data_IF_758889768385
#
_entry.id   IF_758889768385
#
_cell.length_a   1.000
_cell.length_b   1.000
_cell.length_c   1.000
_cell.angle_alpha   90.00
_cell.angle_beta   90.00
_cell.angle_gamma   90.00
#
_symmetry.space_group_name_H-M   'P 1'
#
loop_
_entity.id
_entity.type
_entity.pdbx_description
1 polymer ?
#
# COMPACT_ATOMS: atom_id res chain seq x y z
N UNK A 1 -25.56 -14.66 0.55
CA UNK A 1 -24.33 -13.70 -0.51
C UNK A 1 -23.88 -13.08 -0.08
N UNK A 2 -23.62 -12.34 0.80
CA UNK A 2 -23.20 -10.76 0.93
C UNK A 2 -21.24 -10.28 0.57
N UNK A 3 -21.81 -9.63 -0.14
CA UNK A 3 -20.49 -8.87 -1.00
C UNK A 3 -19.77 -8.20 0.11
N UNK A 4 -19.58 -7.94 1.20
CA UNK A 4 -18.93 -7.68 2.36
C UNK A 4 -17.99 -8.14 2.87
N UNK A 5 -16.89 -8.28 2.46
CA UNK A 5 -15.38 -9.30 2.44
C UNK A 5 -14.38 -8.42 2.37
N UNK A 6 -14.59 -7.22 3.35
CA UNK A 6 -13.31 -6.02 3.30
C UNK A 6 -12.53 -6.40 4.68
N UNK A 7 -12.09 -7.17 3.91
CA UNK A 7 -10.37 -7.13 4.55
C UNK A 7 -9.83 -5.93 4.21
N UNK A 8 -9.39 -5.80 5.69
CA UNK A 8 -8.85 -3.89 5.86
C UNK A 8 -7.14 -3.88 4.98
N UNK A 9 -6.86 -5.35 4.79
CA UNK A 9 -5.81 -5.51 3.60
C UNK A 9 -6.01 -5.44 1.95
N UNK A 10 -6.95 -6.15 1.75
CA UNK A 10 -7.51 -6.62 0.54
C UNK A 10 -7.90 -5.34 -0.41
N UNK A 11 -8.62 -4.36 -0.18
CA UNK A 11 -9.17 -3.18 -0.96
C UNK A 11 -8.14 -2.00 -1.53
N UNK A 12 -7.04 -2.10 -0.63
CA UNK A 12 -6.13 -0.86 -1.13
C UNK A 12 -4.66 -0.45 -1.90
N UNK A 13 -4.34 -2.11 -2.49
CA UNK A 13 -2.91 -1.61 -3.94
C UNK A 13 -3.65 -0.93 -4.60
N UNK A 14 -4.56 -0.65 -5.18
CA UNK A 14 -5.14 -0.02 -6.22
C UNK A 14 -5.36 1.59 -6.03
N UNK A 15 -5.90 1.36 -4.99
CA UNK A 15 -5.92 2.72 -3.74
C UNK A 15 -4.48 3.92 -3.52
N UNK A 16 -3.63 2.45 -3.18
CA UNK A 16 -2.45 3.60 -2.82
C UNK A 16 -1.78 3.90 -3.73
N UNK A 17 -1.51 3.17 -5.30
CA UNK A 17 -0.56 3.36 -6.48
C UNK A 17 -1.39 4.72 -7.37
N UNK A 18 -2.82 4.31 -7.13
CA UNK A 18 -3.66 5.62 -7.91
C UNK A 18 -3.71 6.58 -7.04
N UNK A 19 -3.27 6.69 -5.77
CA UNK A 19 -3.54 7.72 -4.65
C UNK A 19 -2.28 9.01 -4.98
N UNK A 20 -2.21 9.49 -6.27
CA UNK A 20 -1.35 10.42 -6.48
C UNK A 20 -1.47 11.34 -6.11
N UNK A 21 -2.61 12.10 -6.06
CA UNK A 21 -3.28 13.04 -5.31
C UNK A 21 -2.80 13.18 -3.64
N UNK A 22 -2.36 11.97 -2.85
CA UNK A 22 -2.24 11.84 -1.88
C UNK A 22 -0.28 12.38 -1.60
N UNK A 23 0.70 11.87 -2.60
CA UNK A 23 1.81 12.10 -3.07
C UNK A 23 1.90 13.57 -3.04
N UNK A 24 0.79 14.27 -3.37
CA UNK A 24 1.19 15.63 -4.16
C UNK A 24 1.50 16.62 -2.71
N UNK A 25 0.83 16.36 -1.51
CA UNK A 25 1.48 17.00 -0.26
C UNK A 25 2.80 16.57 -0.26
N UNK A 26 4.04 15.27 -0.71
CA UNK A 26 5.31 15.52 -0.71
C UNK A 26 5.97 16.15 -2.09
N UNK A 27 5.59 16.18 -2.77
CA UNK A 27 5.95 16.19 -4.59
C UNK A 27 5.06 16.75 -5.15
N UNK A 28 5.06 18.28 -5.25
CA UNK A 28 3.95 18.79 -5.84
C UNK A 28 4.06 18.11 -7.79
N UNK A 29 2.54 18.24 -8.37
CA UNK A 29 2.42 17.73 -9.72
C UNK A 29 3.15 16.70 -9.74
N UNK A 30 2.97 15.84 -8.72
CA UNK A 30 3.65 14.20 -8.50
C UNK A 30 2.91 13.67 -10.01
N UNK A 31 1.69 13.83 -9.43
CA UNK A 31 1.06 12.98 -10.94
C UNK A 31 1.03 13.24 -12.68
N UNK A 32 1.75 14.56 -12.81
CA UNK A 32 2.07 15.07 -13.94
C UNK A 32 3.50 14.50 -14.02
N UNK A 33 4.55 14.41 -13.56
CA UNK A 33 6.05 13.64 -13.21
C UNK A 33 6.20 12.37 -13.20
N UNK A 34 4.85 11.91 -12.93
CA UNK A 34 4.73 9.98 -13.09
C UNK A 34 4.36 10.02 -14.40
N UNK A 35 3.67 10.49 -14.68
CA UNK A 35 3.48 10.40 -16.60
C UNK A 35 4.40 10.91 -17.32
N UNK A 36 5.38 12.15 -17.06
CA UNK A 36 6.43 12.60 -18.20
C UNK A 36 7.50 11.34 -18.04
N UNK A 37 7.63 10.74 -17.31
CA UNK A 37 8.61 9.86 -16.26
C UNK A 37 8.61 8.26 -16.79
N UNK A 38 7.09 7.85 -17.06
CA UNK A 38 6.59 6.46 -17.22
C UNK A 38 7.71 5.88 -18.03
N UNK A 39 7.57 5.97 -19.54
CA UNK A 39 8.74 5.59 -20.37
C UNK A 39 9.96 5.10 -19.55
N UNK A 40 10.91 5.18 -18.77
CA UNK A 40 11.87 5.28 -18.55
C UNK A 40 12.04 3.85 -17.89
N UNK A 41 10.87 3.40 -17.29
CA UNK A 41 10.50 1.49 -16.71
C UNK A 41 9.83 1.57 -17.28
N UNK A 42 10.09 1.35 -18.83
CA UNK A 42 9.41 0.04 -19.35
C UNK A 42 10.58 -0.60 -19.98
N UNK A 43 11.65 -0.46 -19.65
CA UNK A 43 13.14 -1.69 -19.40
C UNK A 43 12.37 -3.21 -18.81
N UNK A 44 12.57 -4.02 -19.76
CA UNK A 44 12.46 -5.52 -19.27
C UNK A 44 10.47 -5.60 -19.17
N UNK A 45 9.70 -4.87 -19.57
CA UNK A 45 8.23 -4.64 -19.75
C UNK A 45 8.10 -5.30 -21.47
N UNK A 46 6.97 -6.12 -21.54
CA UNK A 46 6.54 -6.56 -22.97
C UNK A 46 5.46 -5.60 -23.11
N UNK A 47 5.09 -4.94 -24.53
CA UNK A 47 4.02 -4.52 -24.80
C UNK A 47 3.00 -3.92 -24.06
N UNK A 48 2.75 -5.48 -23.83
CA UNK A 48 0.71 -5.43 -23.50
C UNK A 48 1.26 -4.86 -21.54
N UNK A 49 2.32 -5.29 -20.73
CA UNK A 49 3.04 -4.73 -19.58
C UNK A 49 3.23 -3.44 -19.89
N UNK A 50 3.91 -2.77 -21.01
CA UNK A 50 3.58 -1.06 -20.91
C UNK A 50 2.95 -0.27 -21.06
N UNK A 51 1.11 -1.02 -21.64
CA UNK A 51 0.30 -0.83 -21.63
C UNK A 51 -0.40 -0.53 -20.30
N UNK A 52 -0.17 -1.42 -19.70
CA UNK A 52 -0.48 -1.87 -18.18
C UNK A 52 0.06 -0.75 -17.36
N UNK A 53 1.42 -0.30 -17.35
CA UNK A 53 2.17 0.24 -16.61
C UNK A 53 1.75 2.09 -16.79
N UNK A 54 1.65 2.57 -17.84
CA UNK A 54 0.55 3.70 -18.17
C UNK A 54 -0.76 3.61 -17.70
N UNK A 55 -1.36 2.87 -17.94
CA UNK A 55 -2.94 2.93 -17.58
C UNK A 55 -2.86 2.91 -16.19
N UNK A 56 -2.12 2.21 -15.16
CA UNK A 56 -1.35 2.31 -13.57
C UNK A 56 -1.57 4.11 -13.42
N UNK A 57 -0.26 4.59 -13.95
CA UNK A 57 0.55 5.86 -14.36
C UNK A 57 -1.11 6.33 -14.47
N UNK A 58 -1.83 6.22 -15.33
CA UNK A 58 -3.06 7.36 -15.41
C UNK A 58 -3.94 7.07 -14.71
N UNK A 59 -4.76 5.73 -13.90
CA UNK A 59 -5.48 5.15 -13.68
C UNK A 59 -6.14 6.66 -11.98
N UNK A 60 -7.33 7.16 -12.17
CA UNK A 60 -8.27 7.63 -11.46
C UNK A 60 -8.29 7.34 -9.59
N UNK A 61 -7.96 7.50 -9.08
CA UNK A 61 -7.92 7.06 -8.01
C UNK A 61 -9.18 6.94 -7.15
N UNK A 62 -10.35 7.27 -8.07
CA UNK A 62 -11.91 7.23 -7.42
C UNK A 62 -12.73 6.12 -8.13
N UNK A 63 -12.02 6.14 -9.67
CA UNK A 63 -13.01 5.32 -10.60
C UNK A 63 -11.69 3.98 -11.65
N UNK A 64 -10.92 3.55 -10.46
CA UNK A 64 -9.75 2.91 -11.43
C UNK A 64 -10.28 2.25 -12.32
N UNK A 65 -9.60 1.83 -13.62
CA UNK A 65 -9.88 1.31 -14.73
C UNK A 65 -9.84 -0.25 -14.26
N UNK A 66 -10.61 -1.27 -15.02
CA UNK A 66 -9.85 -2.88 -14.74
C UNK A 66 -8.60 -3.02 -15.75
N UNK A 67 -8.15 -2.77 -16.23
CA UNK A 67 -6.75 -2.60 -17.23
C UNK A 67 -6.21 -2.14 -15.54
N UNK A 68 -6.59 -0.85 -15.34
CA UNK A 68 -5.76 -0.74 -13.81
C UNK A 68 -5.38 -1.59 -12.67
N UNK A 69 -6.01 -2.40 -12.51
CA UNK A 69 -7.02 -3.21 -11.39
C UNK A 69 -6.19 -4.46 -12.19
N UNK A 70 -5.69 -4.71 -13.15
CA UNK A 70 -5.15 -5.61 -13.93
C UNK A 70 -3.75 -5.42 -14.07
N UNK A 71 -2.83 -3.97 -13.73
CA UNK A 71 -1.75 -3.86 -13.68
C UNK A 71 -1.43 -3.54 -12.39
N UNK A 72 -2.14 -4.09 -11.13
CA UNK A 72 -1.53 -4.14 -9.76
C UNK A 72 -1.74 -5.08 -9.52
N UNK A 73 -2.01 -6.32 -10.21
CA UNK A 73 -1.89 -7.68 -10.12
C UNK A 73 -0.87 -8.04 -11.06
N UNK A 74 0.11 -7.99 -12.37
CA UNK A 74 0.71 -8.12 -12.76
C UNK A 74 2.30 -7.55 -12.03
N UNK A 75 2.98 -8.92 -11.42
CA UNK A 75 4.17 -8.45 -10.80
C UNK A 75 5.54 -7.42 -10.87
N UNK A 76 5.62 -7.49 -12.44
CA UNK A 76 6.44 -6.93 -12.97
C UNK A 76 6.14 -5.39 -13.49
N UNK A 77 5.07 -5.10 -13.44
CA UNK A 77 4.31 -3.49 -13.85
C UNK A 77 4.08 -3.47 -12.34
N UNK A 78 3.32 -3.86 -11.43
CA UNK A 78 3.72 -3.61 -9.94
C UNK A 78 4.68 -2.88 -9.70
N UNK A 79 5.85 -3.73 -9.28
CA UNK A 79 7.43 -3.49 -9.45
C UNK A 79 7.87 -1.76 -10.00
N UNK A 80 7.60 -1.82 -11.37
CA UNK A 80 8.38 -1.04 -11.81
C UNK A 80 7.08 0.79 -11.05
N UNK A 81 6.41 0.54 -11.12
CA UNK A 81 5.36 1.80 -10.95
C UNK A 81 5.31 1.91 -9.15
N UNK A 82 5.56 1.01 -8.61
CA UNK A 82 6.48 1.34 -7.08
C UNK A 82 7.96 2.16 -6.98
N UNK A 83 8.72 1.57 -7.94
CA UNK A 83 9.92 2.04 -8.55
C UNK A 83 9.67 3.50 -8.93
N UNK A 84 9.01 3.60 -9.55
CA UNK A 84 8.67 5.14 -10.38
C UNK A 84 8.25 6.17 -9.06
N UNK A 85 7.57 5.67 -8.49
CA UNK A 85 7.30 6.43 -7.62
C UNK A 85 8.40 6.55 -6.15
N UNK A 86 8.93 5.56 -6.14
CA UNK A 86 10.05 5.76 -5.32
C UNK A 86 11.01 6.56 -5.18
N UNK A 87 11.14 6.60 -7.09
CA UNK A 87 12.67 7.28 -7.15
C UNK A 87 11.89 8.72 -7.46
N UNK A 88 10.74 9.47 -8.36
CA UNK A 88 10.08 10.80 -7.75
C UNK A 88 10.58 11.24 -6.51
N UNK A 89 10.00 10.45 -5.75
CA UNK A 89 10.19 10.87 -4.04
C UNK A 89 11.56 11.65 -3.78
N UNK A 90 12.64 10.27 -3.87
CA UNK A 90 13.60 10.44 -3.84
C UNK A 90 14.55 11.70 -4.27
N UNK A 91 13.84 11.51 -5.78
CA UNK A 91 14.81 12.52 -6.65
C UNK A 91 14.38 14.20 -6.00
N UNK A 92 12.80 14.32 -4.93
CA UNK A 92 12.48 15.63 -4.86
C UNK A 92 12.50 15.60 -3.38
N UNK A 93 14.03 15.30 -2.81
CA UNK A 93 14.61 14.95 -1.35
C UNK A 93 13.28 14.64 -0.36
N UNK A 94 12.51 14.02 -0.39
CA UNK A 94 11.56 13.18 0.43
C UNK A 94 12.57 12.09 1.46
N UNK A 95 12.37 12.41 2.36
CA UNK A 95 13.33 11.42 3.76
C UNK A 95 13.60 10.20 3.11
N UNK A 96 14.25 9.30 3.20
CA UNK A 96 14.33 7.91 2.94
C UNK A 96 13.97 7.16 3.50
N UNK A 97 13.59 6.81 4.80
CA UNK A 97 12.92 6.46 5.48
C UNK A 97 11.37 6.35 5.58
N UNK A 98 10.81 7.65 4.88
CA UNK A 98 9.37 7.85 5.18
C UNK A 98 9.20 6.94 3.10
N UNK A 99 10.39 7.19 2.58
CA UNK A 99 10.04 6.72 0.85
C UNK A 99 9.97 5.35 0.90
N UNK A 100 10.60 5.02 2.25
CA UNK A 100 10.88 3.01 2.59
C UNK A 100 9.42 2.30 2.98
N UNK A 101 9.27 3.02 3.96
CA UNK A 101 7.71 3.66 4.76
C UNK A 101 6.34 3.17 3.37
N UNK A 102 6.28 4.29 2.97
CA UNK A 102 5.88 4.34 1.61
C UNK A 102 5.89 3.20 0.65
N UNK A 103 6.81 2.65 0.24
CA UNK A 103 7.08 1.10 -0.46
C UNK A 103 6.86 0.09 0.13
N UNK A 104 6.89 -0.22 1.70
CA UNK A 104 6.38 -1.44 2.08
C UNK A 104 5.00 -1.31 2.21
N UNK A 105 4.12 0.07 2.40
CA UNK A 105 3.07 0.24 2.22
C UNK A 105 2.37 -0.52 1.10
N UNK A 106 3.06 -0.10 -0.19
CA UNK A 106 2.70 -0.25 -1.35
C UNK A 106 2.71 -2.08 -1.46
N UNK A 107 4.12 -2.34 -1.19
CA UNK A 107 4.19 -3.74 -1.21
C UNK A 107 3.06 -4.67 -1.10
N UNK A 108 2.94 -4.45 0.95
CA UNK A 108 2.10 -5.41 1.66
C UNK A 108 0.51 -5.19 1.32
N UNK A 109 -0.01 -4.38 -0.07
CA UNK A 109 -1.23 -4.54 -0.63
C UNK A 109 -1.11 -5.27 -1.94
N UNK A 110 -0.01 -5.58 -2.07
CA UNK A 110 -0.30 -6.41 -3.50
C UNK A 110 -0.48 -8.20 -3.46
N UNK A 111 0.39 -8.03 -1.50
CA UNK A 111 0.58 -9.82 -1.45
C UNK A 111 -0.13 -10.19 -0.90
N UNK A 112 -0.94 -9.53 -0.94
CA UNK A 112 -2.67 -10.13 0.02
C UNK A 112 -3.85 -10.91 -0.27
N UNK A 113 -3.47 -11.37 -1.66
CA UNK A 113 -4.31 -11.93 -2.54
C UNK A 113 -4.92 -13.22 -2.63
N UNK A 114 -3.92 -14.15 -2.01
CA UNK A 114 -4.56 -15.80 -1.77
C UNK A 114 -4.54 -16.09 -0.85
N UNK A 115 -4.95 -16.37 0.19
CA UNK A 115 -4.86 -17.42 1.16
C UNK A 115 -5.65 -18.84 0.89
N UNK A 116 -5.40 -19.74 1.03
CA UNK A 116 -6.41 -21.08 1.43
C UNK A 116 -7.46 -21.24 2.93
N UNK A 117 -6.83 -20.62 3.84
CA UNK A 117 -7.42 -20.44 5.06
C UNK A 117 -7.35 -19.44 5.91
N UNK A 118 -8.56 -18.95 6.48
CA UNK A 118 -8.56 -18.13 7.50
C UNK A 118 -7.78 -17.37 8.17
N UNK A 119 -7.43 -18.73 8.94
CA UNK A 119 -6.82 -18.73 9.99
C UNK A 119 -4.98 -17.78 9.82
N UNK A 120 -4.64 -18.75 8.61
CA UNK A 120 -3.30 -18.39 7.63
C UNK A 120 -3.57 -16.78 7.12
N UNK A 121 -4.22 -16.28 6.77
CA UNK A 121 -4.86 -14.99 6.37
C UNK A 121 -4.44 -14.16 7.85
N UNK A 122 -5.35 -14.79 8.69
CA UNK A 122 -5.08 -13.96 10.08
C UNK A 122 -3.44 -13.72 10.42
N UNK A 123 -3.39 -14.43 10.25
CA UNK A 123 -1.64 -14.46 10.81
C UNK A 123 -0.56 -13.51 9.44
N UNK A 124 -0.87 -13.58 8.68
CA UNK A 124 -0.59 -12.99 7.73
C UNK A 124 -0.40 -11.61 7.31
N UNK A 125 -1.84 -10.89 8.02
CA UNK A 125 -2.42 -9.58 8.12
C UNK A 125 -1.76 -9.40 9.11
N UNK A 126 -1.64 -10.03 10.43
CA UNK A 126 -0.39 -9.47 11.62
C UNK A 126 0.60 -9.09 11.16
N UNK A 127 1.25 -10.31 11.05
CA UNK A 127 2.68 -10.01 10.17
C UNK A 127 2.95 -8.73 9.29
N UNK A 128 2.10 -8.93 8.47
CA UNK A 128 2.01 -7.22 7.45
C UNK A 128 2.48 -6.28 8.41
N UNK A 129 1.42 -6.16 9.28
CA UNK A 129 1.18 -5.33 10.20
C UNK A 129 2.24 -4.82 11.70
N UNK A 130 2.75 -5.67 11.53
CA UNK A 130 4.37 -6.04 12.72
C UNK A 130 5.41 -5.24 11.05
N UNK A 131 5.70 -5.76 10.34
CA UNK A 131 6.69 -4.85 9.36
C UNK A 131 6.29 -3.42 9.16
N UNK A 132 5.15 -3.02 9.44
CA UNK A 132 4.63 -1.46 8.75
C UNK A 132 4.76 -0.72 9.78
N UNK A 133 4.46 -1.33 11.16
CA UNK A 133 4.94 -0.49 12.55
C UNK A 133 6.20 -0.46 12.76
N UNK A 134 6.79 -1.73 12.24
CA UNK A 134 8.68 -1.42 12.69
C UNK A 134 9.19 -0.23 11.36
N UNK A 135 8.69 -0.45 10.45
CA UNK A 135 9.34 0.97 9.21
C UNK A 135 8.54 2.08 9.63
N UNK A 136 7.75 2.02 10.08
CA UNK A 136 6.65 3.54 11.31
C UNK A 136 7.83 4.37 11.80
N UNK A 137 7.64 3.40 13.09
CA UNK A 137 8.70 3.73 14.45
C UNK A 137 9.79 4.37 14.31
N UNK A 138 10.58 3.74 13.17
CA UNK A 138 12.00 4.73 13.28
C UNK A 138 11.76 5.68 12.62
N UNK A 139 10.75 6.23 12.02
CA UNK A 139 10.02 7.74 11.45
C UNK A 139 10.43 8.55 12.42
N UNK A 140 10.85 10.17 12.10
CA UNK A 140 10.64 11.01 12.80
C UNK A 140 9.53 11.83 12.72
N UNK A 141 9.57 12.57 13.52
CA UNK A 141 7.75 13.19 14.05
C UNK A 141 7.60 14.05 12.88
N UNK A 142 8.14 14.80 12.18
CA UNK A 142 7.69 15.21 11.07
C UNK A 142 7.31 14.13 9.74
N UNK A 143 8.23 13.48 9.24
CA UNK A 143 7.82 12.23 8.80
C UNK A 143 6.95 11.22 9.50
N UNK A 144 6.54 10.88 10.36
CA UNK A 144 5.36 10.54 10.82
C UNK A 144 3.78 11.26 10.83
N UNK A 145 4.14 12.37 10.82
CA UNK A 145 2.69 13.68 10.29
C UNK A 145 2.49 13.31 8.83
N UNK A 146 3.62 12.80 8.08
CA UNK A 146 3.20 12.84 6.85
C UNK A 146 2.32 11.67 6.34
N UNK A 147 3.25 10.76 7.21
CA UNK A 147 2.46 9.16 6.67
C UNK A 147 0.99 9.31 7.01
N UNK A 148 1.11 9.86 8.20
CA UNK A 148 -0.55 9.90 8.62
C UNK A 148 -1.39 10.95 8.01
N UNK A 149 -1.15 11.89 6.98
CA UNK A 149 -1.77 12.56 5.97
C UNK A 149 -2.02 11.52 5.32
N UNK A 150 -0.69 10.91 4.73
CA UNK A 150 -0.71 9.97 2.99
C UNK A 150 -1.96 8.99 3.32
N UNK A 151 -1.70 7.97 4.49
CA UNK A 151 -2.67 6.88 5.06
C UNK A 151 -3.53 6.95 6.24
N UNK A 152 -4.32 8.08 6.49
CA UNK A 152 -5.21 8.52 6.68
C UNK A 152 -5.97 7.13 7.90
N UNK A 153 -6.54 6.38 7.13
CA UNK A 153 -7.17 5.26 7.23
C UNK A 153 -6.37 4.32 8.02
N UNK A 154 -4.99 3.97 7.54
CA UNK A 154 -4.10 3.06 8.56
C UNK A 154 -3.38 3.68 9.95
N UNK A 155 -3.66 5.00 9.96
CA UNK A 155 -3.23 6.14 11.06
C UNK A 155 -4.01 5.59 12.21
N UNK A 156 -5.28 5.92 11.59
CA UNK A 156 -6.59 5.18 12.66
C UNK A 156 -6.42 4.02 13.02
N UNK A 157 -6.57 3.01 12.52
CA UNK A 157 -6.21 1.58 12.39
C UNK A 157 -5.39 1.32 13.49
N UNK A 158 -4.22 1.49 12.91
CA UNK A 158 -2.70 0.92 12.77
C UNK A 158 -2.03 1.97 13.67
N UNK A 159 -1.80 2.69 14.15
CA UNK A 159 -1.12 3.59 15.16
C UNK A 159 -1.60 3.82 16.39
N UNK A 160 -3.29 3.86 16.41
CA UNK A 160 -3.73 4.71 17.92
C UNK A 160 -4.44 2.95 18.22
N UNK A 161 -4.53 1.75 17.60
CA UNK A 161 -4.45 1.01 18.88
C UNK A 161 -3.36 -0.28 19.11
N UNK A 162 -3.28 0.19 20.18
CA UNK A 162 -2.10 -0.37 20.83
C UNK A 162 -1.84 -2.04 20.71
N UNK A 163 -3.53 -2.45 21.24
CA UNK A 163 -3.24 -4.47 20.90
C UNK A 163 -2.51 -4.90 19.58
N UNK A 164 -2.69 -4.05 18.58
CA UNK A 164 -2.12 -4.48 17.26
C UNK A 164 -0.65 -4.43 17.20
N UNK A 165 -0.27 -3.85 17.72
CA UNK A 165 1.07 -3.50 17.73
C UNK A 165 1.91 -4.65 18.79
N UNK A 166 1.08 -4.60 20.17
CA UNK A 166 1.12 -5.95 21.01
C UNK A 166 0.98 -7.12 20.10
N UNK A 167 -0.05 -7.48 19.55
CA UNK A 167 -0.95 -8.64 18.36
C UNK A 167 0.40 -9.26 17.23
N UNK A 168 0.71 -8.16 16.33
CA UNK A 168 1.69 -8.27 15.50
C UNK A 168 3.21 -8.39 15.62
N UNK A 169 3.39 -8.72 17.40
CA UNK A 169 4.56 -9.29 17.99
C UNK A 169 5.05 -10.96 17.86
N UNK A 170 3.85 -11.31 17.79
CA UNK A 170 3.61 -12.93 17.90
C UNK A 170 2.40 -13.02 17.26
N UNK A 171 2.20 -13.00 16.19
CA UNK A 171 0.90 -13.40 15.14
C UNK A 171 -0.08 -14.92 15.42
N UNK A 172 0.84 -15.54 16.16
CA UNK A 172 0.37 -16.81 15.91
C UNK A 172 -0.25 -17.23 17.47
N UNK A 173 0.27 -15.92 18.20
CA UNK A 173 -0.87 -15.95 19.86
C UNK A 173 -1.61 -15.54 19.83
N UNK A 174 -1.98 -14.26 19.10
CA UNK A 174 -2.94 -13.48 18.91
C UNK A 174 -4.17 -13.07 17.66
N UNK A 175 -3.71 -14.62 16.55
CA UNK A 175 -4.94 -14.30 15.97
C UNK A 175 -6.26 -14.49 16.05
N UNK A 176 -6.96 -14.99 17.45
CA UNK A 176 -8.16 -15.80 17.39
C UNK A 176 -8.57 -13.83 17.80
N UNK A 177 -7.58 -13.25 18.99
CA UNK A 177 -7.82 -11.95 19.51
C UNK A 177 -8.22 -10.62 18.36
N UNK A 178 -7.18 -10.72 17.62
CA UNK A 178 -7.61 -10.38 16.31
C UNK A 178 -8.31 -10.30 15.68
N UNK A 179 -8.89 -11.74 14.77
CA UNK A 179 -10.14 -11.89 14.32
C UNK A 179 -11.57 -11.51 14.81
N UNK A 180 -11.45 -11.49 16.14
CA UNK A 180 -12.87 -10.75 17.26
C UNK A 180 -13.28 -9.35 17.04
N UNK A 181 -11.05 -9.12 17.37
CA UNK A 181 -11.38 -7.55 17.04
C UNK A 181 -12.21 -6.94 15.55
N UNK A 182 -11.51 -7.50 14.38
CA UNK A 182 -11.96 -7.19 13.43
C UNK A 182 -13.53 -7.58 13.04
N UNK A 183 -13.69 -8.68 13.69
CA UNK A 183 -15.10 -8.60 13.44
C UNK A 183 -16.39 -7.88 14.48
N UNK A 184 -15.57 -7.00 15.05
CA UNK A 184 -16.74 -6.32 15.96
C UNK A 184 -16.27 -4.91 15.11
N UNK A 185 -15.66 -4.36 14.41
CA UNK A 185 -15.07 -3.57 13.51
C UNK A 185 -16.04 -3.31 12.37
N UNK A 186 -16.88 -4.62 11.72
CA UNK A 186 -17.70 -4.79 10.85
C UNK A 186 -19.20 -5.47 11.43
N UNK A 187 -19.67 -5.20 12.53
CA UNK A 187 -20.75 -5.18 13.19
C UNK A 187 -21.15 -3.95 13.29
#
# INVERSE_FOLDING_TARGET
>A
MSLLKTGILLVLGVVIVAAKSRYDVLVPDFEELAKNRTDKYFDGLDKKQRDLLVELVMADEAKPTPKAVEATQDPAVFKKAVRLSADLLLEHKVDRKLVEFIVEMLHQTNNNTQFADEDEQIQNELYVIGKILAKYDVLGEKEKKLADQIFPDYANAMYHVPQLREWSKAPEKHSIAYFRFKNQLQG
#
